data_IF_381348715623
#
_entry.id   IF_381348715623
#
_cell.length_a   1.000
_cell.length_b   1.000
_cell.length_c   1.000
_cell.angle_alpha   90.00
_cell.angle_beta   90.00
_cell.angle_gamma   90.00
#
_symmetry.space_group_name_H-M   'P 1'
#
loop_
_entity.id
_entity.type
_entity.pdbx_description
1 polymer ?
#
# COMPACT_ATOMS: atom_id res chain seq x y z
N UNK A 1 18.65 6.35 28.86
CA UNK A 1 18.90 6.99 27.96
C UNK A 1 17.56 7.38 27.24
N UNK A 2 17.62 8.48 27.09
CA UNK A 2 16.04 9.34 26.86
C UNK A 2 15.88 9.34 25.39
N UNK A 3 14.67 8.89 24.42
CA UNK A 3 14.76 9.32 23.42
C UNK A 3 14.42 10.87 23.21
N UNK A 4 15.44 11.71 22.04
CA UNK A 4 15.14 12.68 21.80
C UNK A 4 13.81 12.87 21.20
N UNK A 5 13.66 14.51 21.75
CA UNK A 5 11.77 14.61 20.85
C UNK A 5 11.90 14.37 19.65
N UNK A 6 12.80 14.31 18.85
CA UNK A 6 12.94 14.35 17.32
C UNK A 6 12.91 12.89 16.66
N UNK A 7 13.20 11.88 17.58
CA UNK A 7 12.61 10.62 17.27
C UNK A 7 11.53 10.07 17.36
N UNK A 8 10.99 10.70 18.89
CA UNK A 8 9.54 10.45 19.10
C UNK A 8 8.59 11.13 18.21
N UNK A 9 8.69 12.41 17.64
CA UNK A 9 7.73 12.97 16.41
C UNK A 9 8.11 12.17 14.82
N UNK A 10 9.59 11.53 14.76
CA UNK A 10 9.93 10.80 13.27
C UNK A 10 8.80 9.97 13.70
N UNK A 11 9.01 8.92 15.00
CA UNK A 11 7.76 7.32 14.82
C UNK A 11 6.85 7.93 14.74
N UNK A 12 6.20 8.82 15.57
CA UNK A 12 4.44 9.27 15.46
C UNK A 12 4.31 9.35 14.34
N UNK A 13 4.82 10.20 13.70
CA UNK A 13 4.52 10.43 12.12
C UNK A 13 4.59 9.40 11.20
N UNK A 14 5.86 8.25 11.28
CA UNK A 14 6.01 7.01 10.04
C UNK A 14 4.74 6.37 11.03
N UNK A 15 4.00 6.19 12.18
CA UNK A 15 2.88 5.34 12.22
C UNK A 15 1.76 6.04 11.95
N UNK A 16 1.54 7.65 12.10
CA UNK A 16 0.27 8.18 11.01
C UNK A 16 0.19 7.71 9.96
N UNK A 17 1.45 8.06 9.63
CA UNK A 17 1.19 7.76 8.00
C UNK A 17 1.15 6.13 7.27
N UNK A 18 1.64 5.48 8.08
CA UNK A 18 1.43 4.20 8.18
C UNK A 18 -0.80 3.58 7.95
N UNK A 19 -1.34 4.53 9.19
CA UNK A 19 -2.66 4.30 9.52
C UNK A 19 -3.06 5.04 8.30
N UNK A 20 -2.92 5.71 7.57
CA UNK A 20 -3.44 6.93 6.39
C UNK A 20 -3.30 5.72 4.97
N UNK A 21 -2.03 5.63 5.13
CA UNK A 21 -1.77 4.43 3.80
C UNK A 21 -2.57 3.24 4.02
N UNK A 22 -2.62 2.75 5.30
CA UNK A 22 -3.95 1.61 5.54
C UNK A 22 -5.07 1.53 5.28
N UNK A 23 -5.91 3.06 5.82
CA UNK A 23 -7.16 3.23 4.76
C UNK A 23 -7.05 3.48 3.68
N UNK A 24 -6.31 3.84 3.08
CA UNK A 24 -6.27 4.40 1.54
C UNK A 24 -5.98 3.20 0.64
N UNK A 25 -5.00 2.32 0.84
CA UNK A 25 -4.90 0.88 0.70
C UNK A 25 -6.29 0.17 0.43
N UNK A 26 -6.91 -0.01 1.89
CA UNK A 26 -7.85 -0.26 1.66
C UNK A 26 -8.85 -0.06 1.18
N UNK A 27 -9.30 1.61 1.19
CA UNK A 27 -10.25 2.16 0.74
C UNK A 27 -10.41 1.68 -1.39
N UNK A 28 -9.37 1.76 -1.95
CA UNK A 28 -8.83 1.37 -3.46
C UNK A 28 -8.85 -0.20 -3.29
N UNK A 29 -8.71 -1.38 -2.35
CA UNK A 29 -9.05 -2.61 -2.48
C UNK A 29 -10.36 -2.81 -2.41
N UNK A 30 -11.32 -2.00 -1.46
CA UNK A 30 -12.86 -1.95 -1.84
C UNK A 30 -13.32 -1.15 -2.61
N UNK A 31 -12.89 -0.61 -3.16
CA UNK A 31 -13.81 0.35 -4.51
C UNK A 31 -13.43 -0.65 -5.78
N UNK A 32 -14.69 -0.53 -6.29
CA UNK A 32 -15.00 -1.17 -7.73
C UNK A 32 -14.15 -0.18 -8.97
N UNK A 33 -13.83 0.64 -8.64
CA UNK A 33 -13.76 1.82 -9.72
C UNK A 33 -11.71 2.10 -9.98
N UNK A 34 -10.98 0.48 -10.30
CA UNK A 34 -9.87 0.33 -10.48
C UNK A 34 -9.89 0.55 -12.06
N UNK A 35 -11.10 0.27 -12.78
CA UNK A 35 -10.52 0.17 -14.01
C UNK A 35 -12.41 1.22 -14.46
N UNK A 36 -12.42 1.87 -15.81
CA UNK A 36 -13.63 2.71 -15.64
C UNK A 36 -13.93 2.16 -17.01
N UNK A 37 -15.24 1.89 -17.43
CA UNK A 37 -15.32 2.14 -19.14
C UNK A 37 -17.00 2.45 -19.31
N UNK A 38 -17.18 3.47 -20.07
CA UNK A 38 -18.66 3.66 -20.70
C UNK A 38 -19.17 3.07 -21.88
N UNK A 39 -19.66 2.00 -21.80
CA UNK A 39 -20.25 1.05 -22.87
C UNK A 39 -21.65 1.77 -23.82
N UNK A 40 -21.28 2.91 -24.73
CA UNK A 40 -22.33 3.85 -25.72
C UNK A 40 -23.63 2.95 -25.86
N UNK A 41 -22.91 1.98 -26.72
CA UNK A 41 -24.34 0.73 -27.16
C UNK A 41 -25.63 0.74 -25.75
N UNK A 42 -25.01 0.27 -25.09
CA UNK A 42 -25.91 -0.05 -23.66
C UNK A 42 -26.15 1.03 -22.92
N UNK A 43 -25.35 2.27 -22.93
CA UNK A 43 -25.96 3.05 -21.99
C UNK A 43 -25.52 3.35 -20.20
N UNK A 44 -24.05 2.53 -19.99
CA UNK A 44 -24.03 1.93 -18.82
C UNK A 44 -22.37 2.01 -18.90
N UNK A 45 -22.59 2.47 -17.64
CA UNK A 45 -20.81 2.71 -16.92
C UNK A 45 -20.62 1.29 -16.27
N UNK A 46 -19.68 0.98 -16.51
CA UNK A 46 -19.21 -0.31 -15.88
C UNK A 46 -17.74 0.15 -15.00
N UNK A 47 -17.71 -0.57 -13.96
CA UNK A 47 -16.52 -0.08 -13.05
C UNK A 47 -16.25 -1.49 -12.52
N UNK A 48 -14.79 -1.99 -12.74
CA UNK A 48 -14.17 -3.16 -12.36
C UNK A 48 -13.51 -2.48 -11.54
N UNK A 49 -13.40 -4.02 -10.70
CA UNK A 49 -13.08 -4.02 -9.10
C UNK A 49 -11.66 -5.13 -9.50
N UNK A 50 -10.99 -5.45 -8.23
CA UNK A 50 -10.17 -6.33 -8.10
C UNK A 50 -10.74 -7.84 -8.00
N UNK A 51 -11.86 -7.53 -7.45
CA UNK A 51 -13.04 -8.47 -7.00
C UNK A 51 -14.50 -8.65 -7.14
N UNK A 52 -14.50 -7.22 -7.31
CA UNK A 52 -15.93 -7.12 -7.74
C UNK A 52 -16.08 -6.15 -9.22
N UNK A 53 -17.41 -6.20 -9.82
CA UNK A 53 -17.64 -5.28 -10.64
C UNK A 53 -19.16 -4.38 -10.39
N UNK A 54 -19.18 -4.11 -10.71
CA UNK A 54 -20.50 -2.76 -10.35
C UNK A 54 -20.85 -2.20 -11.95
N UNK A 55 -22.04 -2.07 -12.23
CA UNK A 55 -22.84 -1.28 -13.58
C UNK A 55 -23.86 -0.25 -13.05
N UNK A 56 -23.54 1.01 -13.41
CA UNK A 56 -24.35 1.55 -13.57
C UNK A 56 -24.99 2.29 -15.16
N UNK A 57 -26.31 2.39 -14.78
CA UNK A 57 -27.29 2.54 -15.79
C UNK A 57 -27.22 3.77 -16.47
N UNK A 58 -27.12 4.91 -17.70
CA UNK A 58 -26.50 6.29 -17.80
C UNK A 58 -28.22 6.33 -18.21
N UNK A 59 -28.98 7.19 -17.16
CA UNK A 59 -30.25 8.17 -17.76
C UNK A 59 -30.23 9.32 -18.13
N UNK A 60 -30.58 9.69 -19.81
CA UNK A 60 -30.60 11.31 -20.16
C UNK A 60 -32.26 11.21 -20.91
N UNK A 61 -32.96 12.14 -20.15
CA UNK A 61 -33.90 12.75 -20.29
C UNK A 61 -35.13 12.75 -21.13
N UNK A 62 -36.40 12.60 -20.63
CA UNK A 62 -37.33 13.33 -21.06
C UNK A 62 -38.29 14.52 -19.97
N UNK A 63 -38.14 15.97 -19.82
CA UNK A 63 -38.45 16.60 -19.32
C UNK A 63 -38.02 17.54 -18.37
N UNK A 64 -37.61 18.97 -18.74
CA UNK A 64 -37.42 20.15 -17.46
C UNK A 64 -38.06 20.10 -15.93
N UNK A 65 -37.39 19.26 -15.01
CA UNK A 65 -37.98 19.56 -13.80
C UNK A 65 -37.56 18.40 -12.82
N UNK A 66 -36.85 17.53 -13.08
CA UNK A 66 -36.47 16.81 -12.23
C UNK A 66 -35.08 16.63 -11.58
N UNK A 67 -34.77 17.12 -10.56
CA UNK A 67 -33.65 16.77 -10.02
C UNK A 67 -32.41 15.39 -10.72
N UNK A 68 -31.31 15.03 -11.00
CA UNK A 68 -30.96 13.74 -11.42
C UNK A 68 -30.39 12.83 -9.98
N UNK A 69 -31.29 11.89 -10.02
CA UNK A 69 -31.18 10.61 -9.34
C UNK A 69 -29.98 9.98 -10.19
N UNK A 70 -29.13 9.98 -9.57
CA UNK A 70 -28.11 8.60 -10.48
C UNK A 70 -28.79 7.54 -10.09
N UNK A 71 -28.80 6.58 -11.00
CA UNK A 71 -29.12 4.98 -10.89
C UNK A 71 -28.43 4.60 -9.84
N UNK A 72 -28.70 3.63 -8.90
CA UNK A 72 -28.24 3.17 -8.10
C UNK A 72 -27.15 1.77 -8.73
N UNK A 73 -25.55 2.01 -8.23
CA UNK A 73 -24.52 1.11 -8.74
C UNK A 73 -24.84 -0.37 -8.30
N UNK A 74 -24.86 -1.18 -9.62
CA UNK A 74 -25.36 -2.84 -9.10
C UNK A 74 -24.02 -3.99 -9.46
N UNK A 75 -23.63 -4.22 -7.95
CA UNK A 75 -22.39 -4.80 -7.87
C UNK A 75 -22.52 -6.10 -7.68
N UNK A 76 -21.74 -6.89 -8.17
CA UNK A 76 -21.50 -8.51 -8.27
C UNK A 76 -20.38 -8.88 -7.97
N UNK A 77 -19.93 -9.92 -7.68
CA UNK A 77 -18.69 -10.50 -6.97
C UNK A 77 -18.15 -11.47 -8.34
N UNK A 78 -16.61 -11.05 -8.29
CA UNK A 78 -16.04 -12.17 -9.86
C UNK A 78 -15.96 -13.81 -9.03
N UNK A 79 -16.14 -14.11 -8.02
CA UNK A 79 -15.90 -15.10 -7.41
C UNK A 79 -17.22 -16.03 -7.44
N UNK A 80 -18.37 -15.47 -8.05
CA UNK A 80 -19.49 -16.18 -8.07
C UNK A 80 -20.46 -17.18 -9.29
N UNK A 81 -20.09 -18.72 -9.06
CA UNK A 81 -20.40 -19.23 -9.92
C UNK A 81 -21.53 -19.26 -10.90
N UNK A 82 -22.34 -18.26 -10.47
CA UNK A 82 -23.20 -17.94 -11.37
C UNK A 82 -23.14 -17.14 -12.37
N UNK A 83 -22.52 -16.11 -12.39
CA UNK A 83 -21.86 -15.43 -13.12
C UNK A 83 -21.00 -16.24 -13.92
N UNK A 84 -19.71 -16.89 -14.09
CA UNK A 84 -19.03 -18.00 -14.56
C UNK A 84 -20.06 -18.75 -15.23
N UNK A 85 -21.52 -19.14 -14.92
CA UNK A 85 -21.91 -19.93 -15.82
C UNK A 85 -22.84 -19.15 -16.68
N UNK A 86 -23.54 -17.60 -16.81
CA UNK A 86 -23.49 -16.91 -17.81
C UNK A 86 -22.34 -16.37 -18.44
N UNK A 87 -21.37 -16.09 -18.43
CA UNK A 87 -20.47 -15.85 -19.09
C UNK A 87 -19.96 -16.86 -20.04
N UNK A 88 -19.81 -18.58 -19.40
CA UNK A 88 -19.45 -19.47 -20.78
C UNK A 88 -21.10 -19.69 -21.50
N UNK A 89 -22.20 -19.28 -21.07
CA UNK A 89 -22.87 -20.19 -21.77
C UNK A 89 -23.15 -18.59 -22.78
N UNK A 90 -22.40 -16.84 -22.89
CA UNK A 90 -22.84 -15.95 -23.70
C UNK A 90 -21.48 -16.71 -24.56
N UNK A 91 -20.60 -16.78 -23.91
CA UNK A 91 -19.09 -17.38 -24.88
C UNK A 91 -19.49 -18.23 -25.67
N UNK A 92 -19.96 -19.59 -25.75
CA UNK A 92 -20.49 -20.21 -27.01
C UNK A 92 -21.39 -19.43 -27.79
N UNK A 93 -22.12 -18.03 -27.86
CA UNK A 93 -22.72 -17.33 -28.89
C UNK A 93 -22.03 -16.06 -28.95
N UNK A 94 -20.96 -16.35 -28.98
CA UNK A 94 -20.26 -14.69 -29.16
C UNK A 94 -20.39 -14.29 -30.75
N UNK A 95 -20.75 -14.92 -31.93
CA UNK A 95 -21.16 -14.32 -33.31
C UNK A 95 -22.67 -13.99 -32.80
N UNK A 96 -23.27 -14.14 -31.59
CA UNK A 96 -24.95 -13.47 -31.79
C UNK A 96 -24.84 -12.41 -30.48
N UNK A 97 -24.12 -12.53 -29.49
CA UNK A 97 -24.68 -11.53 -28.24
C UNK A 97 -23.02 -10.61 -28.71
N UNK A 98 -22.95 -9.55 -29.16
CA UNK A 98 -22.40 -8.64 -28.63
C UNK A 98 -21.74 -8.17 -27.10
N UNK A 99 -22.10 -8.60 -26.11
CA UNK A 99 -22.08 -8.84 -24.71
C UNK A 99 -21.08 -9.44 -24.25
N UNK A 100 -20.44 -10.64 -25.15
CA UNK A 100 -19.71 -11.72 -24.58
C UNK A 100 -18.31 -10.83 -24.92
N UNK A 101 -17.85 -10.29 -25.33
CA UNK A 101 -16.39 -9.84 -25.02
C UNK A 101 -16.41 -8.73 -23.85
N UNK A 102 -17.34 -8.18 -23.08
CA UNK A 102 -17.18 -8.01 -21.88
C UNK A 102 -17.44 -9.00 -20.72
N UNK A 103 -18.08 -9.80 -21.30
CA UNK A 103 -18.19 -10.75 -20.17
C UNK A 103 -16.50 -11.46 -19.31
N UNK A 104 -15.84 -12.29 -20.44
CA UNK A 104 -14.52 -12.10 -20.03
C UNK A 104 -13.84 -10.98 -18.98
N UNK A 105 -14.43 -10.09 -18.59
CA UNK A 105 -13.69 -9.21 -17.76
C UNK A 105 -14.36 -9.57 -16.30
N UNK A 106 -15.08 -9.97 -16.45
CA UNK A 106 -16.03 -10.61 -14.90
C UNK A 106 -15.36 -11.60 -14.43
N UNK A 107 -14.47 -12.59 -15.25
CA UNK A 107 -13.63 -14.02 -14.83
C UNK A 107 -12.43 -13.14 -13.83
N UNK A 108 -12.15 -14.03 -12.94
CA UNK A 108 -10.95 -13.89 -11.84
C UNK A 108 -9.83 -14.12 -12.41
N UNK A 109 -9.10 -13.40 -12.96
CA UNK A 109 -7.99 -13.71 -13.88
C UNK A 109 -6.60 -13.92 -12.93
N UNK A 110 -5.75 -14.39 -13.06
CA UNK A 110 -4.54 -14.64 -12.69
C UNK A 110 -3.63 -13.35 -11.90
N UNK A 111 -3.93 -12.20 -12.69
CA UNK A 111 -3.37 -11.04 -12.16
C UNK A 111 -4.04 -10.25 -11.44
N UNK A 112 -4.95 -10.35 -11.39
CA UNK A 112 -6.48 -9.98 -9.94
C UNK A 112 -5.95 -10.87 -8.60
N UNK A 113 -5.90 -12.16 -9.10
CA UNK A 113 -5.49 -13.03 -7.74
C UNK A 113 -4.12 -12.40 -7.32
N UNK A 114 -2.73 -12.46 -7.98
CA UNK A 114 -1.44 -12.12 -7.48
C UNK A 114 -1.62 -10.69 -7.01
N UNK A 115 -2.49 -9.65 -7.93
CA UNK A 115 -2.75 -8.16 -7.16
C UNK A 115 -2.96 -8.13 -5.44
N UNK A 116 -4.40 -8.89 -5.62
CA UNK A 116 -5.15 -9.22 -4.52
C UNK A 116 -4.26 -10.00 -3.08
N UNK A 117 -3.40 -10.92 -3.84
CA UNK A 117 -2.65 -11.75 -2.72
C UNK A 117 -1.74 -10.40 -1.97
N UNK A 118 -0.80 -9.45 -3.12
CA UNK A 118 0.50 -8.75 -2.56
C UNK A 118 -0.57 -7.55 -1.87
N UNK A 119 -2.13 -7.20 -2.52
CA UNK A 119 -2.32 -6.31 -1.21
C UNK A 119 -2.71 -6.87 0.25
N UNK A 120 -3.15 -7.86 0.64
CA UNK A 120 -3.56 -8.53 1.42
C UNK A 120 -2.29 -8.55 2.65
N UNK A 121 -1.38 -9.44 1.78
CA UNK A 121 -0.22 -9.81 2.41
C UNK A 121 0.78 -8.12 2.83
N UNK A 122 0.65 -7.05 2.16
CA UNK A 122 1.10 -5.63 2.79
C UNK A 122 0.04 -5.35 3.83
N UNK A 123 -0.89 -5.39 3.66
CA UNK A 123 -1.90 -5.00 4.67
C UNK A 123 -1.61 -5.61 5.80
N UNK A 124 -1.50 -7.18 5.73
CA UNK A 124 -1.13 -8.04 7.27
C UNK A 124 0.56 -7.24 7.79
N UNK A 125 1.52 -7.04 6.97
CA UNK A 125 2.60 -6.64 7.18
C UNK A 125 2.82 -5.34 7.66
N UNK A 126 2.11 -4.40 7.20
CA UNK A 126 2.19 -3.03 7.74
C UNK A 126 1.11 -2.91 9.07
N UNK A 127 0.42 -3.66 9.28
CA UNK A 127 -0.16 -4.09 11.02
C UNK A 127 0.47 -4.53 11.75
N UNK A 128 1.30 -5.24 11.66
CA UNK A 128 2.62 -6.12 11.99
C UNK A 128 3.55 -4.99 12.75
N UNK A 129 4.03 -4.02 11.79
CA UNK A 129 4.75 -2.87 11.57
C UNK A 129 4.41 -1.87 12.72
N UNK A 130 2.57 -1.80 13.01
CA UNK A 130 2.44 -0.29 13.68
C UNK A 130 2.46 -1.68 14.96
N UNK A 131 2.17 -2.36 15.56
CA UNK A 131 2.52 -3.39 16.49
C UNK A 131 3.55 -3.42 16.96
N UNK A 132 4.64 -3.60 16.38
CA UNK A 132 6.64 -3.24 16.68
C UNK A 132 6.53 -1.84 16.89
N UNK A 133 6.26 -1.11 16.15
CA UNK A 133 6.43 0.19 16.03
C UNK A 133 6.03 0.89 17.77
N UNK A 134 4.93 0.57 17.76
CA UNK A 134 4.26 1.29 19.16
C UNK A 134 4.86 0.45 20.43
N UNK A 135 5.91 -0.75 20.53
CA UNK A 135 6.20 -1.63 21.33
C UNK A 135 8.13 -0.79 21.01
N UNK A 136 8.27 -0.31 20.32
CA UNK A 136 9.76 0.15 19.64
C UNK A 136 10.45 0.79 21.09
N UNK A 137 9.64 1.72 21.88
CA UNK A 137 10.45 2.84 22.74
C UNK A 137 10.36 1.68 24.06
N UNK A 138 9.85 0.52 24.08
CA UNK A 138 9.63 -0.27 25.36
C UNK A 138 11.03 -1.78 24.98
N UNK A 139 11.37 -1.85 23.56
CA UNK A 139 11.93 -2.93 23.83
C UNK A 139 12.96 -2.66 22.11
N UNK A 140 14.24 -2.55 22.48
CA UNK A 140 14.90 -1.74 21.03
C UNK A 140 14.92 -2.60 19.52
N UNK A 141 15.15 -4.38 20.11
CA UNK A 141 14.81 -5.27 19.00
C UNK A 141 13.51 -5.35 18.09
N UNK A 142 12.57 -4.41 18.37
CA UNK A 142 10.90 -4.52 17.58
C UNK A 142 11.42 -3.44 16.80
N UNK A 143 12.31 -2.46 16.73
CA UNK A 143 12.30 -1.60 15.85
C UNK A 143 12.71 -2.10 14.70
N UNK A 144 13.93 -3.47 14.37
CA UNK A 144 14.24 -3.82 13.33
C UNK A 144 13.02 -4.63 12.46
N UNK A 145 12.18 -5.21 14.23
CA UNK A 145 10.78 -6.36 13.40
C UNK A 145 9.69 -5.08 12.52
N UNK A 146 10.30 -3.63 13.03
CA UNK A 146 8.91 -2.51 12.89
C UNK A 146 9.24 -2.20 10.93
N UNK A 147 11.10 -2.05 11.04
CA UNK A 147 11.32 -1.41 9.57
C UNK A 147 11.34 -2.59 8.46
N UNK A 148 11.62 -3.81 8.78
CA UNK A 148 11.70 -4.90 8.14
C UNK A 148 10.00 -5.27 7.70
N UNK A 149 9.43 -5.27 8.23
CA UNK A 149 7.78 -5.67 7.96
C UNK A 149 7.13 -4.52 7.10
N UNK A 150 7.60 -2.73 7.49
CA UNK A 150 7.33 -1.88 6.74
C UNK A 150 7.90 -1.84 5.52
N UNK A 151 9.21 -2.57 5.17
CA UNK A 151 10.02 -2.66 3.65
C UNK A 151 9.15 -3.71 3.12
N UNK A 152 8.96 -4.97 3.89
CA UNK A 152 8.12 -5.65 3.22
C UNK A 152 6.93 -5.53 2.75
N UNK A 153 6.12 -4.76 3.38
CA UNK A 153 4.53 -4.23 3.09
C UNK A 153 4.88 -3.31 1.71
N UNK A 154 5.81 -2.34 2.14
CA UNK A 154 5.71 -1.56 1.01
C UNK A 154 5.92 -1.71 -0.41
N UNK A 155 6.70 -2.74 -0.29
CA UNK A 155 7.41 -3.62 -1.89
C UNK A 155 6.39 -4.62 -2.49
N UNK A 156 5.26 -5.36 -1.46
CA UNK A 156 4.65 -5.82 -2.07
C UNK A 156 3.41 -4.73 -2.20
N UNK A 157 3.13 -3.91 -1.87
CA UNK A 157 2.12 -2.63 -2.32
C UNK A 157 2.80 -2.09 -3.66
N UNK A 158 3.81 -2.04 -3.73
CA UNK A 158 4.37 -1.20 -5.04
C UNK A 158 3.77 -2.18 -5.98
N UNK A 159 4.64 -3.52 -6.00
CA UNK A 159 4.32 -4.69 -7.00
C UNK A 159 2.68 -4.73 -7.00
N UNK A 160 2.12 -5.29 -6.32
CA UNK A 160 0.39 -5.33 -6.67
C UNK A 160 0.70 -3.64 -7.77
N UNK A 161 0.35 -2.50 -7.53
CA UNK A 161 0.78 -1.11 -8.03
C UNK A 161 1.19 -1.74 -9.76
N UNK A 162 2.13 -2.25 -9.29
CA UNK A 162 3.31 -2.33 -10.84
C UNK A 162 2.43 -3.51 -11.87
N UNK A 163 1.98 -4.41 -11.07
CA UNK A 163 1.00 -5.67 -11.81
C UNK A 163 -0.16 -5.17 -12.52
N UNK A 164 -0.70 -4.33 -11.58
CA UNK A 164 -2.13 -3.58 -12.13
C UNK A 164 -1.55 -2.89 -13.42
N UNK A 165 -0.79 -1.92 -12.96
CA UNK A 165 -0.30 -1.08 -14.50
C UNK A 165 0.09 -1.34 -15.73
N UNK A 166 0.68 -2.27 -15.56
CA UNK A 166 1.49 -3.22 -16.59
C UNK A 166 -0.01 -4.05 -17.42
N UNK A 167 -1.21 -4.67 -16.66
CA UNK A 167 -2.18 -5.30 -16.61
C UNK A 167 -3.33 -4.76 -17.05
N UNK A 168 -3.44 -3.68 -16.77
CA UNK A 168 -4.43 -2.48 -17.61
C UNK A 168 -3.69 -1.64 -18.59
N UNK A 169 -3.03 -1.54 -18.76
CA UNK A 169 -2.22 -1.00 -20.24
C UNK A 169 -1.96 -2.57 -21.35
N UNK A 170 -2.05 -3.59 -21.18
CA UNK A 170 -2.41 -4.70 -22.07
C UNK A 170 -3.54 -4.53 -22.90
N UNK A 171 -3.35 -4.40 -24.05
CA UNK A 171 -4.39 -4.36 -25.20
C UNK A 171 -5.31 -4.99 -25.02
N UNK A 172 -5.18 -6.61 -24.72
CA UNK A 172 -6.60 -7.13 -24.29
C UNK A 172 -7.63 -6.90 -22.73
N UNK A 173 -6.65 -5.94 -22.39
CA UNK A 173 -7.17 -5.45 -21.36
C UNK A 173 -8.13 -3.78 -21.39
N UNK A 174 -7.66 -3.08 -22.17
CA UNK A 174 -7.49 -1.71 -22.13
C UNK A 174 -8.74 -1.12 -23.51
N UNK A 175 -9.14 -2.67 -23.86
CA UNK A 175 -9.93 -2.39 -24.93
C UNK A 175 -11.22 -3.61 -24.61
N UNK A 176 -12.25 -3.36 -24.28
CA UNK A 176 -13.08 -4.17 -24.42
C UNK A 176 -13.97 -3.89 -25.90
N UNK A 177 -14.46 -5.03 -25.78
CA UNK A 177 -15.22 -5.17 -27.83
C UNK A 177 -16.90 -5.09 -27.16
N UNK A 178 -17.31 -4.01 -27.80
CA UNK A 178 -18.60 -4.44 -27.93
C UNK A 178 -19.67 -4.62 -29.30
N UNK A 179 -21.04 -4.99 -28.91
CA UNK A 179 -21.53 -5.03 -30.58
C UNK A 179 -21.20 -4.40 -32.15
N UNK A 180 -21.06 -3.10 -31.67
CA UNK A 180 -20.74 -2.19 -32.74
C UNK A 180 -19.48 -1.55 -32.27
N UNK A 181 -18.59 -1.65 -31.42
CA UNK A 181 -17.47 -0.83 -31.71
C UNK A 181 -15.98 -1.39 -30.59
N UNK A 182 -15.16 -0.51 -30.48
CA UNK A 182 -14.33 -0.97 -29.10
C UNK A 182 -14.20 0.43 -28.24
N UNK A 183 -14.93 -0.39 -27.14
CA UNK A 183 -14.46 1.05 -26.34
C UNK A 183 -12.97 0.55 -25.09
N UNK A 184 -12.39 2.06 -25.06
CA UNK A 184 -11.12 2.34 -23.78
C UNK A 184 -11.63 2.12 -22.79
N UNK A 185 -10.73 1.27 -21.71
CA UNK A 185 -11.01 0.96 -20.35
C UNK A 185 -10.02 2.36 -19.96
N UNK A 186 -10.79 2.88 -19.06
CA UNK A 186 -9.77 4.08 -18.45
C UNK A 186 -9.06 3.75 -17.19
N UNK A 187 -8.17 4.16 -16.29
CA UNK A 187 -7.67 3.83 -15.08
C UNK A 187 -8.57 4.48 -13.91
N UNK A 188 -9.46 4.25 -13.00
CA UNK A 188 -10.08 4.82 -12.31
C UNK A 188 -9.53 5.39 -11.18
N UNK A 189 -10.72 5.41 -10.00
CA UNK A 189 -10.16 6.78 -8.90
C UNK A 189 -9.28 5.36 -7.89
N UNK A 190 -9.78 4.29 -7.68
CA UNK A 190 -9.50 3.16 -6.87
C UNK A 190 -7.99 3.26 -6.51
N UNK A 191 -7.54 3.22 -8.09
CA UNK A 191 -5.84 2.67 -7.88
C UNK A 191 -5.10 3.87 -7.97
N UNK A 192 -5.57 4.83 -7.74
CA UNK A 192 -4.99 6.04 -7.28
C UNK A 192 -5.15 6.50 -6.16
N UNK A 193 -6.11 5.93 -5.77
CA UNK A 193 -6.30 5.83 -4.04
C UNK A 193 -5.18 4.86 -3.06
N UNK A 194 -5.43 3.42 -3.84
CA UNK A 194 -4.38 2.70 -3.61
C UNK A 194 -2.74 3.42 -3.41
N UNK A 195 -2.69 3.69 -5.16
CA UNK A 195 -0.91 4.11 -5.25
C UNK A 195 -0.94 5.68 -3.94
N UNK A 196 -1.57 6.29 -3.82
CA UNK A 196 -1.38 7.29 -2.47
C UNK A 196 -1.18 6.61 -1.32
N UNK A 197 -1.65 5.63 -1.12
CA UNK A 197 -1.47 5.22 0.44
C UNK A 197 -0.22 4.42 0.17
N UNK A 198 -0.02 3.77 -1.21
CA UNK A 198 1.96 3.53 -1.33
C UNK A 198 2.84 3.98 -1.00
N UNK A 199 2.37 5.34 -1.29
CA UNK A 199 3.17 6.85 -1.19
C UNK A 199 3.19 7.13 0.09
N UNK A 200 2.23 7.11 1.15
CA UNK A 200 2.17 7.03 2.27
C UNK A 200 3.20 6.56 3.41
N UNK A 201 3.31 4.90 2.76
CA UNK A 201 3.82 3.94 2.79
C UNK A 201 6.25 3.83 2.82
N UNK A 202 5.81 4.68 1.52
CA UNK A 202 7.30 4.97 1.52
C UNK A 202 7.79 6.29 1.96
N UNK A 203 6.99 7.19 2.68
CA UNK A 203 7.22 8.23 3.66
C UNK A 203 6.99 7.96 5.03
N UNK A 204 7.09 6.91 5.23
CA UNK A 204 6.76 6.44 6.55
C UNK A 204 7.92 5.47 6.49
N UNK A 205 8.48 4.51 5.52
CA UNK A 205 9.93 3.65 5.72
C UNK A 205 10.90 4.96 5.75
N UNK A 206 10.63 6.40 5.10
CA UNK A 206 11.70 7.48 5.11
C UNK A 206 12.07 7.79 6.80
N UNK A 207 11.02 8.03 7.28
CA UNK A 207 11.02 8.36 8.51
C UNK A 207 11.69 7.33 9.81
N UNK A 208 11.04 6.00 8.86
CA UNK A 208 11.65 5.18 10.21
C UNK A 208 13.25 4.46 9.67
N UNK A 209 13.58 4.91 8.42
CA UNK A 209 15.42 4.93 8.66
C UNK A 209 15.88 5.71 9.08
N UNK A 210 15.53 7.18 9.12
CA UNK A 210 16.02 8.50 9.49
C UNK A 210 15.79 7.92 10.99
N UNK A 211 14.75 7.65 12.14
CA UNK A 211 14.63 7.12 12.91
C UNK A 211 15.84 6.21 13.50
N UNK A 212 16.14 5.12 12.62
CA UNK A 212 16.96 3.87 13.20
C UNK A 212 18.46 4.70 13.09
N UNK A 213 18.61 5.25 11.75
CA UNK A 213 20.18 5.89 11.50
C UNK A 213 20.23 6.52 12.42
N UNK A 214 19.39 7.70 13.32
CA UNK A 214 19.92 8.71 14.74
C UNK A 214 19.95 7.65 16.03
N UNK A 215 19.17 6.45 16.06
CA UNK A 215 19.54 5.36 16.87
C UNK A 215 21.04 4.90 17.33
N UNK A 216 21.36 4.78 15.86
CA UNK A 216 22.72 3.96 15.66
C UNK A 216 23.61 4.65 15.84
N UNK A 217 23.77 6.29 15.38
CA UNK A 217 24.87 7.03 15.24
C UNK A 217 24.85 7.86 16.88
N UNK A 218 23.75 7.99 17.15
CA UNK A 218 23.97 8.48 18.98
C UNK A 218 24.41 7.48 19.58
N UNK A 219 24.69 6.12 19.54
CA UNK A 219 25.22 5.41 19.97
C UNK A 219 26.68 5.26 20.13
N UNK A 220 26.99 5.52 19.14
CA UNK A 220 28.40 5.68 18.53
C UNK A 220 28.95 7.09 19.53
N UNK A 221 28.17 8.28 19.22
CA UNK A 221 28.95 9.49 20.19
C UNK A 221 29.25 9.05 21.08
N UNK A 222 28.05 8.34 21.79
CA UNK A 222 28.11 8.38 23.75
C UNK A 222 29.12 7.18 23.84
N UNK A 223 29.35 6.06 23.11
CA UNK A 223 30.43 5.07 23.31
C UNK A 223 31.82 5.52 23.10
N UNK A 224 31.83 6.65 22.16
CA UNK A 224 33.52 7.51 22.40
C UNK A 224 33.48 8.18 23.42
N UNK A 225 32.23 9.12 23.64
CA UNK A 225 32.73 9.77 25.02
C UNK A 225 33.15 9.24 26.44
N UNK A 226 32.13 7.62 26.48
CA UNK A 226 32.42 7.24 27.69
C UNK A 226 33.90 6.69 27.35
N UNK A 227 34.44 5.70 26.47
CA UNK A 227 36.07 5.43 25.98
C UNK A 227 36.60 6.79 26.68
N UNK A 228 36.57 7.75 26.05
CA UNK A 228 37.01 8.90 26.27
C UNK A 228 37.56 9.24 27.66
N UNK A 229 36.46 9.17 28.78
CA UNK A 229 36.14 9.39 30.17
C UNK A 229 37.15 8.67 30.55
N UNK A 230 36.75 7.55 30.53
CA UNK A 230 37.51 6.03 30.69
C UNK A 230 39.20 5.72 30.85
N UNK A 231 39.45 6.75 29.94
CA UNK A 231 41.08 6.97 29.19
C UNK A 231 41.48 7.91 30.37
N UNK A 232 40.72 8.86 30.64
CA UNK A 232 41.30 10.07 31.00
C UNK A 232 41.44 10.00 32.38
N UNK A 233 40.35 9.28 33.28
CA UNK A 233 40.33 8.42 34.39
C UNK A 233 41.48 7.57 35.31
N UNK A 234 42.08 6.79 34.32
CA UNK A 234 43.07 6.24 33.97
C UNK A 234 44.44 6.30 33.91
N UNK A 235 44.87 7.73 32.89
CA UNK A 235 45.92 8.45 33.18
C UNK A 235 45.66 9.05 34.37
N UNK A 236 44.91 9.88 34.97
CA UNK A 236 45.36 10.60 36.26
C UNK A 236 45.82 9.44 37.19
N UNK A 237 44.91 8.19 37.19
CA UNK A 237 45.47 7.37 38.41
C UNK A 237 46.68 6.64 38.03
N UNK A 238 47.18 6.87 36.89
CA UNK A 238 48.55 6.51 36.46
C UNK A 238 49.72 7.42 36.78
N UNK A 239 49.38 8.76 36.83
CA UNK A 239 49.86 9.63 37.31
C UNK A 239 50.16 10.13 38.84
N UNK A 240 49.04 9.65 39.66
CA UNK A 240 49.14 9.98 41.47
C UNK A 240 50.18 8.54 41.53
N UNK A 241 50.05 7.31 40.96
CA UNK A 241 50.76 6.35 41.19
C UNK A 241 52.34 6.65 41.42
N UNK A 242 52.43 6.91 40.11
CA UNK A 242 53.66 7.65 39.82
C UNK A 242 54.25 8.55 40.37
N UNK A 243 53.64 9.38 40.86
CA UNK A 243 53.70 10.68 42.15
C UNK A 243 54.23 9.99 43.37
N UNK A 244 53.36 8.97 43.84
CA UNK A 244 53.23 8.53 44.63
C UNK A 244 54.41 7.44 45.16
N UNK A 245 55.10 6.91 44.39
CA UNK A 245 56.38 5.93 43.75
C UNK A 245 57.40 7.01 44.02
N UNK A 246 57.72 8.01 43.44
CA UNK A 246 58.63 9.12 43.54
C UNK A 246 58.70 9.09 45.12
N UNK A 247 58.30 9.39 45.77
CA UNK A 247 57.91 10.71 47.33
C UNK A 247 58.32 9.60 48.29
N UNK A 248 58.40 8.11 48.07
CA UNK A 248 58.72 6.97 48.57
C UNK A 248 60.36 6.95 48.68
N UNK A 249 61.20 7.48 47.48
CA UNK A 249 62.41 6.67 46.98
C UNK A 249 63.66 7.98 47.28
N UNK A 250 63.01 8.96 47.71
CA UNK A 250 63.49 9.98 48.68
C UNK A 250 63.58 9.88 50.35
#
# INVERSE_FOLDING_TARGET
MGSTVVQKLLLALSIVLILVGICLTAGGCFSPAWQVVDIREFRAEHQHGLWWDCIRAEKHVVSVGDFYDETPLHCMYKFDNSAELVIQNTLNNIDEDGAAGESEHHRFWAWHKAILFFIITSEFLAFISICSGVCAPCVPSTAFAFSISLFIAMLCSLLADGIFFLAANRVDNRFVQGMVGTYEQRIGYAFYLHLMGTLCWIGAFVCTLLTTYKFVSGSHDDGRFEDGRMNHHRQQQQQQYSSSRTTWIN
#
